data_IF_599114061242
#
_entry.id   IF_599114061242
#
_cell.length_a   1.000
_cell.length_b   1.000
_cell.length_c   1.000
_cell.angle_alpha   90.00
_cell.angle_beta   90.00
_cell.angle_gamma   90.00
#
_symmetry.space_group_name_H-M   'P 1'
#
loop_
_entity.id
_entity.type
_entity.pdbx_description
1 polymer ?
#
# COMPACT_ATOMS: atom_id res chain seq x y z
N UNK A 1 1.63 9.58 11.23
CA UNK A 1 -0.34 9.70 11.24
C UNK A 1 -1.17 10.34 10.44
N UNK A 2 -1.57 10.50 9.81
CA UNK A 2 -2.87 11.46 8.99
C UNK A 2 -4.04 11.53 8.90
N UNK A 3 -4.88 12.32 8.62
CA UNK A 3 -6.40 12.33 8.84
C UNK A 3 -7.21 12.35 7.83
N UNK A 4 -8.11 11.89 6.77
CA UNK A 4 -8.38 12.35 5.65
C UNK A 4 -9.75 13.71 5.99
N UNK A 5 -9.09 14.62 5.05
CA UNK A 5 -10.04 15.86 4.85
C UNK A 5 -11.81 15.27 4.49
N UNK A 6 -11.20 13.60 3.55
CA UNK A 6 -12.65 13.57 2.90
C UNK A 6 -12.70 11.91 3.05
N UNK A 7 -13.69 11.47 2.10
CA UNK A 7 -13.92 10.24 1.92
C UNK A 7 -12.90 9.52 1.52
N UNK A 8 -12.52 8.09 2.09
CA UNK A 8 -11.91 6.99 1.88
C UNK A 8 -12.32 6.07 1.39
N UNK A 9 -11.56 4.86 0.38
CA UNK A 9 -12.27 4.02 -0.21
C UNK A 9 -11.03 3.06 -0.03
N UNK A 10 -11.38 1.66 -0.32
CA UNK A 10 -10.74 0.26 0.06
C UNK A 10 -9.54 0.58 -0.98
N UNK A 11 -8.43 0.39 -0.67
CA UNK A 11 -7.62 -0.03 -2.41
C UNK A 11 -7.41 -1.54 -3.14
N UNK A 12 -7.73 -0.93 -4.10
CA UNK A 12 -8.43 -1.86 -5.92
C UNK A 12 -6.80 -2.59 -5.64
N UNK A 13 -5.48 -2.10 -5.28
CA UNK A 13 -4.79 -2.58 -5.76
C UNK A 13 -3.89 -3.87 -4.67
N UNK A 14 -5.15 -4.01 -3.22
CA UNK A 14 -4.90 -4.82 -2.23
C UNK A 14 -6.31 -5.64 -1.90
N UNK A 15 -7.32 -4.77 -1.73
CA UNK A 15 -8.36 -5.47 -1.92
C UNK A 15 -8.98 -6.53 -2.32
N UNK A 16 -9.70 -7.48 -2.31
CA UNK A 16 -10.29 -8.78 -2.93
C UNK A 16 -9.18 -9.13 -4.26
N UNK A 17 -7.81 -9.08 -3.67
CA UNK A 17 -7.38 -9.58 -4.60
C UNK A 17 -6.22 -11.01 -4.40
N UNK A 18 -5.58 -11.32 -3.39
CA UNK A 18 -4.67 -12.09 -2.90
C UNK A 18 -5.37 -13.49 -1.61
N UNK A 19 -6.31 -12.15 -0.83
CA UNK A 19 -7.00 -12.52 0.01
C UNK A 19 -8.11 -11.74 0.13
N UNK A 20 -9.50 -12.26 0.69
CA UNK A 20 -10.73 -11.84 0.46
C UNK A 20 -10.72 -10.78 2.01
N UNK A 21 -11.61 -9.82 1.04
CA UNK A 21 -11.60 -8.74 2.17
C UNK A 21 -10.21 -7.50 2.27
N UNK A 22 -10.18 -6.80 2.63
CA UNK A 22 -8.91 -5.49 3.30
C UNK A 22 -8.40 -5.96 4.41
N UNK A 23 -7.74 -7.18 4.59
CA UNK A 23 -7.00 -7.59 5.99
C UNK A 23 -5.85 -6.72 5.91
N UNK A 24 -4.96 -6.13 5.33
CA UNK A 24 -4.36 -5.03 5.38
C UNK A 24 -4.74 -3.71 5.80
N UNK A 25 -6.00 -3.85 5.26
CA UNK A 25 -6.58 -2.04 6.24
C UNK A 25 -6.04 -0.82 5.55
N UNK A 26 -5.66 -1.06 3.78
CA UNK A 26 -5.27 -0.13 3.04
C UNK A 26 -6.48 0.25 2.18
N UNK A 27 -6.22 1.67 2.28
CA UNK A 27 -7.28 2.72 1.81
C UNK A 27 -6.62 3.85 0.64
N UNK A 28 -7.38 4.62 0.46
CA UNK A 28 -6.78 6.12 -0.97
C UNK A 28 -7.92 6.65 -0.89
N UNK A 29 -7.74 8.22 -1.20
CA UNK A 29 -8.61 9.17 -1.12
C UNK A 29 -8.11 10.16 -2.39
N UNK A 30 -9.36 10.69 -2.78
CA UNK A 30 -8.96 11.24 -3.67
C UNK A 30 -8.73 13.20 -3.00
N UNK A 31 -9.03 13.01 -1.69
CA UNK A 31 -9.06 14.15 -1.41
C UNK A 31 -7.29 14.45 -0.81
N UNK A 32 -7.19 15.53 -0.27
CA UNK A 32 -5.66 15.59 0.56
C UNK A 32 -5.69 14.89 1.97
N UNK A 33 -4.77 14.71 2.64
CA UNK A 33 -4.74 14.02 3.85
C UNK A 33 -4.06 15.34 4.71
N UNK A 34 -4.41 15.63 6.09
CA UNK A 34 -3.73 16.09 6.86
C UNK A 34 -2.81 15.61 7.61
N UNK A 35 -1.36 15.70 7.81
CA UNK A 35 -0.82 15.22 8.88
C UNK A 35 -0.69 16.00 10.11
N UNK A 36 -0.87 15.03 11.27
CA UNK A 36 -1.33 14.83 12.35
C UNK A 36 -0.09 14.38 13.09
N UNK A 37 0.78 13.81 12.74
CA UNK A 37 1.87 13.21 13.22
C UNK A 37 2.55 12.18 12.88
N UNK A 38 3.72 11.87 13.55
CA UNK A 38 5.00 11.51 13.25
C UNK A 38 4.94 9.75 13.65
N UNK A 39 5.27 8.55 13.19
CA UNK A 39 5.08 7.70 13.95
C UNK A 39 7.04 6.90 14.17
N UNK A 40 7.87 6.94 14.89
CA UNK A 40 9.45 7.78 15.24
C UNK A 40 9.74 6.12 15.26
N UNK A 41 8.92 4.93 16.14
CA UNK A 41 9.75 4.02 16.66
C UNK A 41 9.26 3.05 15.56
N UNK A 42 9.32 3.00 14.08
CA UNK A 42 8.64 1.93 13.19
C UNK A 42 10.07 0.86 13.22
N UNK A 43 9.76 -0.28 13.18
CA UNK A 43 10.83 -1.50 12.85
C UNK A 43 10.21 -1.58 11.32
N UNK A 44 11.32 -1.46 10.86
CA UNK A 44 11.29 -2.02 9.05
C UNK A 44 11.77 -3.68 8.63
N UNK A 45 11.07 -3.58 7.53
CA UNK A 45 11.77 -5.30 7.26
C UNK A 45 13.22 -5.94 7.08
N UNK A 46 13.90 -6.58 7.48
CA UNK A 46 14.81 -6.95 6.96
C UNK A 46 15.28 -7.32 5.64
N UNK A 47 16.85 -6.70 5.46
CA UNK A 47 17.11 -6.63 4.18
C UNK A 47 16.63 -7.77 3.00
N UNK A 48 17.07 -8.58 3.23
CA UNK A 48 16.54 -10.00 2.46
C UNK A 48 15.08 -10.26 2.31
N UNK A 49 13.83 -9.63 3.22
CA UNK A 49 12.71 -9.36 2.99
C UNK A 49 11.85 -8.34 1.86
N UNK A 50 13.20 -6.99 2.42
CA UNK A 50 12.91 -6.18 0.77
C UNK A 50 13.86 -6.46 -0.21
N UNK A 51 15.01 -6.89 -0.60
CA UNK A 51 15.05 -7.81 -1.72
C UNK A 51 14.23 -8.58 -2.41
N UNK A 52 13.96 -9.98 -1.57
CA UNK A 52 13.01 -10.34 -2.28
C UNK A 52 11.60 -9.91 -2.67
N UNK A 53 10.72 -8.85 -2.14
CA UNK A 53 9.83 -7.92 -2.64
C UNK A 53 10.59 -7.23 -3.85
N UNK A 54 11.37 -6.48 -3.44
CA UNK A 54 11.76 -6.09 -4.94
C UNK A 54 11.67 -6.58 -6.07
N UNK A 55 12.51 -7.93 -5.69
CA UNK A 55 12.64 -9.02 -7.17
C UNK A 55 11.35 -9.66 -7.71
N UNK A 56 10.35 -9.78 -6.48
CA UNK A 56 8.49 -10.18 -7.32
C UNK A 56 8.04 -9.04 -7.77
N UNK A 57 8.41 -7.58 -7.24
CA UNK A 57 7.90 -6.37 -8.45
C UNK A 57 8.28 -6.49 -9.75
N UNK A 58 9.91 -6.81 -9.81
CA UNK A 58 10.40 -6.71 -11.45
C UNK A 58 9.66 -7.85 -11.75
N UNK A 59 9.83 -8.59 -10.88
CA UNK A 59 9.06 -10.22 -12.30
C UNK A 59 7.41 -9.79 -12.77
N UNK A 60 6.28 -9.49 -11.58
CA UNK A 60 5.77 -8.65 -11.66
C UNK A 60 5.37 -7.70 -13.24
N UNK A 61 5.99 -7.02 -13.04
CA UNK A 61 6.22 -5.94 -14.21
C UNK A 61 6.83 -6.63 -15.98
N UNK A 62 7.27 -7.52 -15.65
CA UNK A 62 8.11 -8.33 -16.82
C UNK A 62 7.22 -8.67 -17.36
N UNK A 63 6.25 -9.23 -16.30
CA UNK A 63 5.01 -10.22 -16.96
C UNK A 63 3.52 -9.05 -17.50
N UNK A 64 3.84 -8.06 -17.36
CA UNK A 64 2.87 -6.57 -17.54
C UNK A 64 1.83 -6.21 -16.77
N UNK A 65 1.91 -6.75 -15.15
CA UNK A 65 0.74 -6.34 -14.30
C UNK A 65 1.53 -5.20 -13.98
N UNK A 66 0.86 -4.55 -13.75
CA UNK A 66 0.97 -3.10 -13.34
C UNK A 66 -0.07 -2.57 -12.67
N UNK A 67 0.39 -1.78 -11.74
CA UNK A 67 -0.39 -1.44 -10.60
C UNK A 67 -1.90 -0.17 -11.36
N UNK A 68 -2.86 0.02 -10.44
CA UNK A 68 -3.82 0.80 -10.90
C UNK A 68 -3.68 1.90 -10.14
N UNK A 69 -3.57 2.96 -11.24
CA UNK A 69 -3.06 4.51 -11.21
C UNK A 69 -4.10 5.42 -10.80
N UNK A 70 -4.94 5.37 -10.85
CA UNK A 70 -6.26 5.92 -10.47
C UNK A 70 -6.65 7.59 -9.57
#
# INVERSE_FOLDING_TARGET
>A
MVEPTGPVEDDPNLTDKKFRGNPTKSFRSREPLRIIGEVKDWQGYSPEAIKAMKEGLERLSRLGVEPLDD
#
